data_IF_166143914027
#
_entry.id   IF_166143914027
#
_cell.length_a   1.000
_cell.length_b   1.000
_cell.length_c   1.000
_cell.angle_alpha   90.00
_cell.angle_beta   90.00
_cell.angle_gamma   90.00
#
_symmetry.space_group_name_H-M   'P 1'
#
loop_
_entity.id
_entity.type
_entity.pdbx_description
1 polymer ?
#
# COMPACT_ATOMS: atom_id res chain seq x y z
N UNK A 1 -3.85 24.34 -1.39
CA UNK A 1 -2.98 23.54 -0.15
C UNK A 1 -2.47 22.24 -0.86
N UNK A 2 -1.20 22.14 -0.68
CA UNK A 2 -0.49 20.92 -1.81
C UNK A 2 -0.66 19.78 -0.87
N UNK A 3 -1.04 18.84 -1.64
CA UNK A 3 -1.44 17.05 -1.34
C UNK A 3 -0.36 16.67 -0.93
N UNK A 4 -0.21 15.67 0.27
CA UNK A 4 0.79 15.09 0.20
C UNK A 4 1.76 14.34 -0.74
N UNK A 5 0.75 13.95 -2.14
CA UNK A 5 1.43 13.77 -2.85
C UNK A 5 2.48 14.77 -3.43
N UNK A 6 1.82 16.32 -3.66
CA UNK A 6 3.05 17.08 -4.12
C UNK A 6 4.21 17.31 -2.95
N UNK A 7 3.55 17.08 -2.06
CA UNK A 7 4.64 16.96 -0.69
C UNK A 7 6.27 16.48 -0.54
N UNK A 8 5.83 15.07 -1.24
CA UNK A 8 6.66 14.11 -1.46
C UNK A 8 7.41 13.76 -2.60
N UNK A 9 7.06 14.93 -3.61
CA UNK A 9 7.87 14.74 -4.73
C UNK A 9 6.95 14.48 -6.59
N UNK A 10 5.68 14.42 -5.75
CA UNK A 10 4.72 13.91 -6.86
C UNK A 10 5.17 12.30 -7.56
N UNK A 11 5.17 11.80 -8.69
CA UNK A 11 4.79 10.84 -9.20
C UNK A 11 5.96 9.89 -9.36
N UNK A 12 7.15 10.63 -9.12
CA UNK A 12 8.89 10.38 -9.29
C UNK A 12 8.45 9.40 -7.95
N UNK A 13 8.18 10.13 -7.13
CA UNK A 13 8.31 9.61 -5.23
C UNK A 13 7.62 8.28 -5.04
N UNK A 14 6.04 8.59 -5.48
CA UNK A 14 5.11 7.44 -5.34
C UNK A 14 5.97 6.45 -6.45
N UNK A 15 6.25 6.20 -7.44
CA UNK A 15 6.98 5.22 -8.26
C UNK A 15 7.98 4.84 -7.19
N UNK A 16 9.03 5.38 -7.04
CA UNK A 16 9.77 4.59 -6.05
C UNK A 16 9.40 4.37 -4.50
N UNK A 17 9.05 4.74 -4.19
CA UNK A 17 8.10 4.41 -3.19
C UNK A 17 7.34 2.97 -3.23
N UNK A 18 6.84 2.39 -3.89
CA UNK A 18 6.38 1.14 -4.50
C UNK A 18 7.47 0.16 -4.83
N UNK A 19 8.06 0.66 -5.74
CA UNK A 19 9.20 -0.34 -5.83
C UNK A 19 9.94 -0.92 -4.59
N UNK A 20 10.00 0.32 -3.60
CA UNK A 20 11.00 -0.09 -2.67
C UNK A 20 10.09 -0.90 -1.57
N UNK A 21 8.89 -0.36 -1.26
CA UNK A 21 7.65 -1.49 -0.43
C UNK A 21 7.69 -2.76 -1.28
N UNK A 22 7.18 -2.91 -2.23
CA UNK A 22 7.41 -4.00 -3.02
C UNK A 22 8.57 -5.24 -2.56
N UNK A 23 9.99 -4.69 -2.81
CA UNK A 23 10.97 -5.61 -2.65
C UNK A 23 11.17 -5.68 -1.10
N UNK A 24 10.27 -4.81 -0.21
CA UNK A 24 10.50 -5.72 1.57
C UNK A 24 9.22 -6.67 1.33
N UNK A 25 7.96 -6.05 0.91
CA UNK A 25 6.60 -7.33 0.85
C UNK A 25 7.21 -8.76 0.27
N UNK A 26 7.72 -9.02 -0.68
CA UNK A 26 8.68 -10.02 -0.90
C UNK A 26 9.42 -10.62 -0.13
N UNK A 27 10.44 -9.40 0.39
CA UNK A 27 11.19 -10.30 1.44
C UNK A 27 10.76 -10.66 2.78
N UNK A 28 9.16 -10.40 2.87
CA UNK A 28 8.81 -10.82 4.29
C UNK A 28 7.86 -11.97 4.29
N UNK A 29 8.65 -13.24 5.01
CA UNK A 29 8.44 -14.58 5.09
C UNK A 29 6.46 -14.40 5.03
N UNK A 30 6.10 -13.45 6.70
CA UNK A 30 4.77 -13.38 7.12
C UNK A 30 3.96 -13.25 5.72
N UNK A 31 4.12 -12.31 4.74
CA UNK A 31 3.74 -11.99 3.85
C UNK A 31 3.71 -12.12 2.67
N UNK A 32 4.57 -12.51 2.15
CA UNK A 32 4.95 -13.00 0.83
C UNK A 32 4.25 -14.29 0.42
N UNK A 33 3.63 -14.68 0.79
CA UNK A 33 3.05 -16.31 0.59
C UNK A 33 1.94 -16.14 -0.22
N UNK A 34 1.42 -14.50 0.11
CA UNK A 34 0.05 -13.95 -0.90
C UNK A 34 0.32 -13.23 -1.74
N UNK A 35 1.43 -13.05 -2.73
CA UNK A 35 1.70 -12.32 -3.68
C UNK A 35 2.76 -14.08 -4.76
N UNK A 36 2.34 -15.38 -4.11
CA UNK A 36 3.08 -15.69 -5.08
C UNK A 36 1.93 -15.91 -6.18
N UNK A 37 2.55 -16.30 -7.04
CA UNK A 37 1.63 -16.62 -8.73
C UNK A 37 1.07 -15.03 -9.35
N UNK A 38 0.99 -13.77 -8.13
CA UNK A 38 0.99 -12.58 -8.42
C UNK A 38 2.01 -11.61 -9.59
N UNK A 39 1.10 -11.01 -10.77
CA UNK A 39 2.16 -10.93 -11.53
C UNK A 39 2.21 -9.23 -10.77
N UNK A 40 3.50 -9.14 -10.73
CA UNK A 40 4.27 -7.84 -9.58
C UNK A 40 4.10 -6.28 -9.97
N UNK A 41 4.12 -6.83 -11.52
CA UNK A 41 4.13 -5.68 -12.58
C UNK A 41 2.99 -5.31 -12.57
N UNK A 42 1.80 -5.90 -12.85
CA UNK A 42 0.48 -5.42 -12.69
C UNK A 42 0.19 -5.17 -11.01
N UNK A 43 0.52 -5.47 -10.44
CA UNK A 43 0.45 -5.38 -8.90
C UNK A 43 1.13 -3.79 -8.42
N UNK A 44 2.51 -3.47 -9.12
CA UNK A 44 3.15 -2.35 -8.59
C UNK A 44 2.37 -1.00 -9.55
N UNK A 45 1.37 -1.28 -10.57
CA UNK A 45 0.95 -0.32 -11.19
C UNK A 45 -0.42 -0.28 -10.51
N UNK A 46 -1.26 -1.03 -9.75
CA UNK A 46 -1.89 -0.66 -8.69
C UNK A 46 -1.93 -0.50 -7.92
N UNK A 47 -0.84 -0.45 -7.27
CA UNK A 47 -0.33 -0.04 -6.01
C UNK A 47 0.05 1.58 -6.13
N UNK A 48 0.42 1.71 -7.42
CA UNK A 48 1.44 3.18 -7.50
C UNK A 48 0.05 4.22 -7.98
N UNK A 49 -1.29 3.93 -8.40
CA UNK A 49 -2.34 4.48 -8.13
C UNK A 49 -3.03 4.65 -7.04
N UNK A 50 -3.28 3.72 -6.48
CA UNK A 50 -3.71 3.32 -4.79
C UNK A 50 -3.21 4.51 -4.46
N UNK A 51 -1.59 4.53 -3.88
CA UNK A 51 -0.58 5.35 -3.51
C UNK A 51 -1.03 7.20 -3.71
N UNK A 52 -1.16 7.15 -4.91
CA UNK A 52 -1.03 9.07 -5.60
C UNK A 52 -2.57 8.92 -5.03
N UNK A 53 -3.55 7.94 -4.92
CA UNK A 53 -5.06 8.10 -4.18
C UNK A 53 -4.93 8.66 -2.77
N UNK A 54 -4.49 7.70 -2.63
CA UNK A 54 -4.30 7.71 -1.05
C UNK A 54 -3.30 9.41 -0.08
N UNK A 55 -2.56 9.98 -1.39
CA UNK A 55 -1.84 10.91 -1.11
C UNK A 55 -2.22 12.28 -1.69
N UNK A 56 -3.65 12.04 -1.92
CA UNK A 56 -4.24 12.96 -2.53
C UNK A 56 -3.91 13.65 -3.92
N UNK A 57 -2.95 12.58 -4.69
CA UNK A 57 -2.41 12.62 -5.84
C UNK A 57 -3.99 12.67 -7.01
N UNK A 58 -3.63 13.34 -8.18
CA UNK A 58 -4.69 12.84 -9.47
C UNK A 58 -4.18 11.51 -9.34
N UNK A 59 -5.60 10.75 -9.39
CA UNK A 59 -5.95 9.26 -9.56
C UNK A 59 -7.14 8.91 -10.03
N UNK A 60 -6.92 7.81 -11.03
CA UNK A 60 -8.20 7.24 -11.67
C UNK A 60 -7.95 4.89 -11.24
N UNK A 61 -7.58 5.78 -9.79
CA UNK A 61 -8.11 4.41 -9.48
C UNK A 61 -9.13 3.45 -9.50
N UNK A 62 -8.91 2.60 -10.46
CA UNK A 62 -9.94 1.08 -11.07
C UNK A 62 -9.83 -0.02 -10.89
N UNK A 63 -9.09 -0.15 -9.54
CA UNK A 63 -8.94 -1.29 -9.03
C UNK A 63 -10.12 -1.90 -8.49
N UNK A 64 -10.37 -3.46 -8.15
CA UNK A 64 -11.75 -4.42 -7.37
C UNK A 64 -11.32 -3.26 -6.55
N UNK A 65 -12.96 -3.53 -6.05
CA UNK A 65 -13.61 -2.63 -4.60
C UNK A 65 -12.08 -3.56 -3.53
N UNK A 66 -11.83 -3.17 -2.88
CA UNK A 66 -10.76 -3.45 -1.61
C UNK A 66 -11.12 -4.71 -1.22
N UNK A 67 -12.03 -4.94 -1.26
CA UNK A 67 -13.31 -6.12 -0.47
C UNK A 67 -12.86 -7.79 -1.41
N UNK A 68 -13.17 -7.29 -2.86
CA UNK A 68 -13.10 -8.10 -3.47
C UNK A 68 -12.23 -8.80 -4.13
N UNK A 69 -11.43 -7.58 -3.91
CA UNK A 69 -9.64 -8.17 -4.85
C UNK A 69 -9.09 -9.13 -3.37
N UNK A 70 -9.67 -8.58 -2.07
CA UNK A 70 -8.52 -9.51 -0.97
C UNK A 70 -9.41 -10.76 -0.31
N UNK A 71 -10.52 -10.70 -0.75
CA UNK A 71 -11.49 -11.78 -0.07
C UNK A 71 -11.35 -13.27 -0.03
N UNK A 72 -10.53 -13.96 -1.34
CA UNK A 72 -9.71 -14.88 -1.38
C UNK A 72 -8.36 -15.11 -0.32
N UNK A 73 -7.90 -14.10 -0.33
CA UNK A 73 -6.93 -13.80 0.59
C UNK A 73 -7.01 -14.53 2.33
N UNK A 74 -8.15 -13.86 2.25
CA UNK A 74 -8.70 -14.05 3.68
C UNK A 74 -8.72 -15.25 3.98
N UNK A 75 -9.58 -16.41 2.55
CA UNK A 75 -9.89 -17.74 3.02
C UNK A 75 -8.55 -18.53 2.71
N UNK A 76 -7.73 -17.23 2.30
CA UNK A 76 -6.35 -18.19 2.72
C UNK A 76 -5.42 -18.32 4.33
N UNK A 77 -5.80 -17.15 5.17
CA UNK A 77 -5.50 -17.31 6.63
C UNK A 77 -5.08 -15.55 6.64
N UNK A 78 -5.35 -14.66 5.55
CA UNK A 78 -4.75 -13.22 5.96
C UNK A 78 -6.20 -12.54 7.08
N UNK A 79 -5.23 -11.93 7.76
CA UNK A 79 -5.58 -12.12 9.34
C UNK A 79 -5.35 -9.95 9.36
N UNK A 80 -5.53 -9.69 10.79
CA UNK A 80 -4.98 -8.08 11.17
C UNK A 80 -3.58 -8.28 11.10
N UNK A 81 -2.58 -9.24 11.42
CA UNK A 81 -1.47 -9.46 11.67
C UNK A 81 -0.68 -9.34 10.38
N UNK A 82 -1.17 -9.94 9.27
CA UNK A 82 -0.21 -9.47 7.80
C UNK A 82 -0.53 -8.27 7.26
N UNK A 83 -1.85 -7.48 8.07
CA UNK A 83 -2.47 -5.95 7.55
C UNK A 83 -1.42 -5.04 8.15
N UNK A 84 -0.99 -5.30 9.65
CA UNK A 84 -0.37 -4.99 10.55
C UNK A 84 0.94 -4.83 9.61
N UNK A 85 1.26 -6.06 9.77
CA UNK A 85 2.84 -5.95 8.66
C UNK A 85 2.80 -5.16 7.45
N UNK A 86 2.07 -5.18 6.54
CA UNK A 86 1.82 -4.59 5.14
C UNK A 86 1.95 -2.80 5.90
N UNK A 87 1.12 -2.22 7.04
CA UNK A 87 0.87 -1.10 7.08
C UNK A 87 2.52 -0.98 7.55
N UNK A 88 3.18 -1.75 8.00
CA UNK A 88 4.33 -1.29 8.83
C UNK A 88 5.48 -0.79 7.98
N UNK A 89 5.37 -1.99 6.95
CA UNK A 89 6.46 -2.31 5.71
C UNK A 89 6.42 -1.01 4.99
N UNK A 90 5.08 -0.22 4.94
CA UNK A 90 4.50 0.50 4.22
C UNK A 90 5.16 2.08 4.89
N UNK A 91 5.47 2.17 5.83
CA UNK A 91 5.79 3.38 6.99
C UNK A 91 7.33 3.36 6.93
N UNK A 92 7.84 2.21 7.24
CA UNK A 92 9.17 1.96 6.56
C UNK A 92 9.70 2.54 5.87
N UNK A 93 9.24 1.96 4.68
CA UNK A 93 9.44 2.60 3.49
C UNK A 93 9.51 4.05 2.96
N UNK A 94 8.27 4.68 3.68
CA UNK A 94 7.83 6.32 3.76
C UNK A 94 9.26 6.79 4.18
N UNK A 95 9.52 6.12 5.77
CA UNK A 95 10.60 6.63 6.67
C UNK A 95 12.02 6.90 6.05
N UNK A 96 12.76 5.58 4.74
CA UNK A 96 13.59 5.37 3.91
C UNK A 96 13.30 6.56 3.29
N UNK A 97 12.66 6.87 2.55
CA UNK A 97 12.10 8.30 1.31
C UNK A 97 12.70 9.03 2.28
N UNK A 98 12.89 9.77 3.59
CA UNK A 98 12.99 11.03 4.24
C UNK A 98 11.22 11.53 4.55
N UNK A 99 10.57 10.90 4.28
CA UNK A 99 9.10 11.64 4.07
C UNK A 99 8.82 12.20 5.63
N UNK A 100 8.18 13.31 5.92
CA UNK A 100 8.10 13.83 7.20
C UNK A 100 6.71 12.96 8.12
N UNK A 101 7.21 12.35 9.37
CA UNK A 101 6.76 11.96 10.25
C UNK A 101 5.04 11.78 10.25
N UNK A 102 5.27 13.07 10.43
CA UNK A 102 3.45 13.67 9.90
C UNK A 102 2.40 13.21 8.92
N UNK A 103 3.45 13.54 7.72
CA UNK A 103 2.70 12.70 6.55
C UNK A 103 2.72 11.21 6.67
N UNK A 104 3.65 10.17 6.89
CA UNK A 104 3.66 9.30 7.30
C UNK A 104 2.31 8.91 7.94
N UNK A 105 2.06 9.51 8.69
CA UNK A 105 0.85 9.35 10.10
C UNK A 105 -0.46 9.84 9.05
N UNK A 106 -0.47 10.32 8.52
CA UNK A 106 -1.67 10.85 7.41
C UNK A 106 -1.83 9.51 6.45
N UNK A 107 -1.03 8.92 5.98
CA UNK A 107 -0.74 8.03 5.06
C UNK A 107 -1.36 6.72 5.75
N UNK A 108 -0.92 6.47 6.75
CA UNK A 108 -0.84 5.30 7.60
C UNK A 108 -2.36 5.10 8.02
N UNK A 109 -3.04 6.35 8.33
CA UNK A 109 -4.46 6.71 8.89
C UNK A 109 -5.31 6.18 7.66
N UNK A 110 -5.08 6.43 6.70
CA UNK A 110 -5.74 6.41 5.28
C UNK A 110 -5.61 4.85 4.94
N UNK A 111 -4.30 4.35 4.98
CA UNK A 111 -4.17 2.99 4.81
C UNK A 111 -5.23 2.01 5.78
N UNK A 112 -5.07 2.21 7.13
CA UNK A 112 -5.93 1.68 8.11
C UNK A 112 -7.35 1.74 7.66
N UNK A 113 -8.01 2.85 7.58
CA UNK A 113 -9.41 2.76 7.11
C UNK A 113 -9.70 1.64 5.87
N UNK A 114 -9.06 1.53 5.15
CA UNK A 114 -9.26 0.03 4.28
C UNK A 114 -9.26 -1.19 5.22
N UNK A 115 -9.00 -1.06 6.48
CA UNK A 115 -8.93 -2.92 6.83
C UNK A 115 -9.95 -3.88 7.25
N UNK A 116 -10.99 -3.13 7.09
CA UNK A 116 -12.66 -4.01 7.13
C UNK A 116 -12.63 -4.91 5.38
N UNK A 117 -12.59 -3.50 4.80
CA UNK A 117 -12.61 -4.38 3.24
C UNK A 117 -11.85 -5.38 3.09
N UNK A 118 -10.56 -4.90 3.09
CA UNK A 118 -9.57 -6.21 3.14
C UNK A 118 -9.68 -7.04 3.90
N UNK A 119 -9.68 -7.09 5.21
CA UNK A 119 -10.22 -8.57 6.08
C UNK A 119 -11.84 -9.03 5.79
N UNK A 120 -12.49 -8.40 4.80
CA UNK A 120 -13.59 -8.89 4.43
C UNK A 120 -14.79 -8.71 5.41
N UNK A 121 -14.45 -8.05 6.36
CA UNK A 121 -16.03 -8.15 7.81
C UNK A 121 -16.77 -6.57 7.67
#
# INVERSE_FOLDING_TARGET
MSTVYDQIGGEAAVNAAVDIFYKKVLADDHISRFFEGVDMDRQAAKQKAFLTMVMGGPNNYTGKDMREGHRHLVKMGLDDSHFDRVVQLLGETLTQLKVPAALIGQIAAVAESTRNDVLDR
#
